data_IF_031778986714
#
_entry.id   IF_031778986714
#
_cell.length_a   1.000
_cell.length_b   1.000
_cell.length_c   1.000
_cell.angle_alpha   90.00
_cell.angle_beta   90.00
_cell.angle_gamma   90.00
#
_symmetry.space_group_name_H-M   'P 1'
#
loop_
_entity.id
_entity.type
_entity.pdbx_description
1 polymer ?
#
# COMPACT_ATOMS: atom_id res chain seq x y z
N UNK A 1 1.74 -16.01 -3.46
CA UNK A 1 2.41 -16.21 -1.99
C UNK A 1 1.47 -14.71 -1.78
N UNK A 2 0.82 -14.87 -0.83
CA UNK A 2 0.22 -13.53 -0.26
C UNK A 2 -0.50 -12.88 -1.08
N UNK A 3 -1.56 -13.23 -1.94
CA UNK A 3 -2.31 -12.74 -2.52
C UNK A 3 -3.82 -12.21 -2.13
N UNK A 4 -4.09 -12.73 -0.78
CA UNK A 4 -5.42 -12.60 0.32
C UNK A 4 -5.22 -11.73 1.45
N UNK A 5 -5.62 -10.71 1.63
CA UNK A 5 -5.86 -9.90 3.16
C UNK A 5 -6.42 -10.69 4.22
N UNK A 6 -5.73 -10.72 5.55
CA UNK A 6 -5.92 -11.55 6.56
C UNK A 6 -5.95 -10.74 7.55
N UNK A 7 -7.28 -10.13 8.08
CA UNK A 7 -6.98 -9.28 9.47
C UNK A 7 -5.86 -9.46 10.44
N UNK A 8 -5.97 -10.53 11.04
CA UNK A 8 -5.00 -10.71 11.83
C UNK A 8 -3.08 -11.38 11.01
N UNK A 9 -3.26 -10.89 9.84
CA UNK A 9 -1.51 -11.25 9.33
C UNK A 9 -0.51 -10.54 10.14
N UNK A 10 0.29 -11.28 10.81
CA UNK A 10 1.19 -11.11 11.19
C UNK A 10 3.16 -11.57 10.70
N UNK A 11 3.34 -10.11 9.49
CA UNK A 11 4.16 -10.47 9.03
C UNK A 11 5.77 -11.11 10.04
N UNK A 12 6.19 -10.71 11.48
CA UNK A 12 6.97 -11.53 11.82
C UNK A 12 6.68 -12.93 11.94
N UNK A 13 5.63 -13.29 12.17
CA UNK A 13 5.14 -14.41 12.36
C UNK A 13 5.59 -15.60 10.65
N UNK A 14 4.90 -14.83 10.13
CA UNK A 14 4.87 -15.09 8.38
C UNK A 14 6.86 -15.43 7.97
N UNK A 15 7.73 -14.54 8.50
CA UNK A 15 8.60 -14.85 8.17
C UNK A 15 9.53 -15.55 8.65
N UNK A 16 8.95 -16.46 10.33
CA UNK A 16 9.46 -16.88 11.00
C UNK A 16 9.12 -18.75 9.96
N UNK A 17 8.04 -18.80 10.10
CA UNK A 17 7.17 -19.72 9.58
C UNK A 17 8.33 -20.39 8.34
N UNK A 18 8.47 -19.48 7.17
CA UNK A 18 9.21 -18.93 6.39
C UNK A 18 10.32 -19.69 6.40
N UNK A 19 11.13 -19.12 7.36
CA UNK A 19 12.64 -19.22 7.68
C UNK A 19 12.30 -21.32 7.92
N UNK A 20 11.61 -21.69 8.97
CA UNK A 20 11.30 -22.82 9.27
C UNK A 20 11.36 -23.81 8.67
N UNK A 21 10.07 -23.36 7.56
CA UNK A 21 9.87 -24.41 6.49
C UNK A 21 11.02 -24.57 5.55
N UNK A 22 11.49 -23.23 5.22
CA UNK A 22 12.85 -23.38 3.79
C UNK A 22 14.45 -23.91 5.10
N UNK A 23 14.31 -24.08 5.96
CA UNK A 23 15.55 -24.32 6.75
C UNK A 23 16.76 -23.10 6.58
N UNK A 24 16.04 -21.96 6.85
CA UNK A 24 16.81 -20.76 6.52
C UNK A 24 16.94 -20.33 8.26
N UNK A 25 18.27 -19.90 8.29
CA UNK A 25 18.67 -19.31 9.78
C UNK A 25 18.77 -17.94 9.76
N UNK A 26 18.96 -17.15 8.83
CA UNK A 26 19.34 -15.84 8.75
C UNK A 26 18.22 -15.10 7.99
N UNK A 27 17.44 -13.60 8.97
CA UNK A 27 16.50 -13.69 8.16
C UNK A 27 16.76 -12.68 6.92
N UNK A 28 17.65 -12.20 6.46
CA UNK A 28 18.38 -11.71 5.62
C UNK A 28 18.37 -12.12 4.14
N UNK A 29 18.60 -13.40 4.66
CA UNK A 29 18.35 -14.31 3.76
C UNK A 29 17.14 -14.71 3.15
N UNK A 30 16.19 -15.33 4.22
CA UNK A 30 14.96 -15.05 4.13
C UNK A 30 13.82 -14.18 3.41
N UNK A 31 13.95 -12.76 3.67
CA UNK A 31 13.83 -11.61 2.54
C UNK A 31 14.19 -11.96 1.40
N UNK A 32 15.46 -11.97 1.12
CA UNK A 32 16.01 -12.15 -0.23
C UNK A 32 14.83 -12.81 -0.94
N UNK A 33 14.81 -14.21 -0.14
CA UNK A 33 13.94 -15.18 -0.90
C UNK A 33 13.09 -14.65 -1.41
N UNK A 34 11.81 -14.37 0.02
CA UNK A 34 10.81 -13.86 -0.36
C UNK A 34 10.79 -12.38 -1.41
N UNK A 35 11.82 -11.73 -1.66
CA UNK A 35 11.36 -10.70 -2.64
C UNK A 35 11.23 -11.40 -4.18
N UNK A 36 11.54 -12.40 -3.88
CA UNK A 36 11.70 -12.98 -5.53
C UNK A 36 10.02 -13.91 -5.86
N UNK A 37 9.61 -14.42 -4.98
CA UNK A 37 8.50 -14.91 -4.38
C UNK A 37 6.89 -14.14 -4.30
N UNK A 38 7.15 -13.36 -3.73
CA UNK A 38 6.17 -12.47 -3.76
C UNK A 38 5.66 -11.93 -4.81
N UNK A 39 4.32 -11.07 -5.52
CA UNK A 39 3.99 -10.75 -6.00
C UNK A 39 4.56 -9.25 -6.75
N UNK A 40 4.97 -8.41 -7.21
CA UNK A 40 5.61 -7.13 -7.73
C UNK A 40 4.33 -5.87 -6.91
N UNK A 41 5.03 -5.22 -7.02
CA UNK A 41 3.96 -4.16 -6.29
C UNK A 41 3.10 -3.69 -7.41
N UNK A 42 2.93 -4.05 -8.54
CA UNK A 42 2.03 -3.20 -9.60
C UNK A 42 1.21 -4.03 -9.61
N UNK A 43 1.09 -5.59 -9.02
CA UNK A 43 0.26 -6.54 -8.81
C UNK A 43 -1.02 -6.18 -7.56
N UNK A 44 0.43 -5.55 -6.44
CA UNK A 44 -1.15 -4.80 -5.57
C UNK A 44 -1.39 -3.68 -5.89
N UNK A 45 -0.97 -3.22 -5.89
CA UNK A 45 -1.63 -1.54 -7.04
C UNK A 45 -2.96 -1.70 -8.16
N UNK A 46 -2.29 -2.83 -8.38
CA UNK A 46 -3.92 -2.84 -9.20
C UNK A 46 -5.10 -3.92 -8.52
N UNK A 47 -4.47 -4.22 -7.59
CA UNK A 47 -5.74 -4.48 -6.71
C UNK A 47 -6.24 -3.69 -5.94
N UNK A 48 -5.67 -2.80 -5.72
CA UNK A 48 -5.95 -1.92 -4.59
C UNK A 48 -6.83 -0.49 -5.73
N UNK A 49 -6.52 -0.06 -6.74
CA UNK A 49 -7.20 0.27 -7.36
C UNK A 49 -8.45 -0.05 -7.92
N UNK A 50 -8.70 -1.50 -8.82
CA UNK A 50 -9.90 -2.44 -9.05
C UNK A 50 -10.32 -2.13 -7.95
N UNK A 51 -10.43 -2.39 -6.64
CA UNK A 51 -11.18 -2.64 -5.44
C UNK A 51 -11.69 -0.89 -5.05
N UNK A 52 -10.85 -0.30 -5.24
CA UNK A 52 -11.33 1.29 -5.08
C UNK A 52 -12.64 1.82 -6.03
N UNK A 53 -11.92 1.47 -7.18
CA UNK A 53 -13.53 1.98 -8.84
C UNK A 53 -14.39 1.13 -8.60
N UNK A 54 -14.61 -0.50 -7.88
CA UNK A 54 -15.67 -1.58 -7.94
C UNK A 54 -16.36 -0.41 -6.35
N UNK A 55 -15.53 -0.22 -4.75
CA UNK A 55 -16.77 0.37 -4.41
C UNK A 55 -17.23 1.65 -4.17
N UNK A 56 -16.42 2.45 -5.02
CA UNK A 56 -16.79 3.96 -5.30
C UNK A 56 -16.69 4.07 -6.46
N UNK A 57 -17.80 4.11 -7.43
CA UNK A 57 -17.93 3.76 -8.89
C UNK A 57 -18.22 5.81 -9.10
N UNK A 58 -18.28 6.16 -8.71
CA UNK A 58 -18.41 7.45 -8.62
C UNK A 58 -17.04 8.20 -8.91
N UNK A 59 -16.45 7.90 -7.50
CA UNK A 59 -15.03 8.17 -7.77
C UNK A 59 -13.75 8.22 -8.50
N UNK A 60 -12.84 9.38 -8.87
CA UNK A 60 -12.07 9.36 -9.24
C UNK A 60 -10.79 8.59 -8.97
N UNK A 61 -10.13 7.74 -9.27
CA UNK A 61 -9.01 6.92 -9.22
C UNK A 61 -8.31 6.73 -10.48
N UNK A 62 -7.22 7.12 -10.09
CA UNK A 62 -6.32 7.13 -11.30
C UNK A 62 -4.50 6.05 -10.36
N UNK A 63 -3.94 5.05 -11.21
CA UNK A 63 -2.82 5.37 -11.14
C UNK A 63 -1.48 6.36 -11.50
N UNK A 64 -0.86 6.33 -10.76
CA UNK A 64 0.26 7.60 -11.00
C UNK A 64 1.66 7.16 -11.58
N UNK A 65 1.87 7.19 -12.51
CA UNK A 65 2.91 6.74 -13.25
C UNK A 65 4.34 8.05 -12.51
N UNK A 66 5.35 7.07 -12.27
CA UNK A 66 6.79 7.73 -12.11
C UNK A 66 7.58 7.87 -13.24
N UNK A 67 7.51 9.07 -14.01
CA UNK A 67 8.79 9.43 -14.79
C UNK A 67 9.36 10.33 -14.35
N UNK A 68 10.52 10.01 -15.59
CA UNK A 68 11.82 10.88 -15.68
C UNK A 68 11.92 12.46 -14.62
N UNK A 69 10.59 12.84 -15.20
CA UNK A 69 10.40 14.41 -14.62
C UNK A 69 9.03 14.54 -13.70
N UNK A 70 8.91 13.59 -13.05
CA UNK A 70 8.13 13.30 -12.14
C UNK A 70 8.86 13.74 -10.90
N UNK A 71 7.80 14.63 -9.62
CA UNK A 71 8.50 14.97 -8.45
C UNK A 71 8.52 13.31 -7.90
N UNK A 72 9.38 12.82 -6.99
CA UNK A 72 9.58 11.96 -6.34
C UNK A 72 8.63 11.66 -5.22
N UNK A 73 8.59 10.39 -4.66
CA UNK A 73 7.60 10.18 -3.52
C UNK A 73 6.05 10.45 -3.52
N UNK A 74 5.62 11.31 -5.21
CA UNK A 74 4.34 11.03 -5.02
C UNK A 74 3.42 9.56 -4.75
N UNK A 75 2.97 9.63 -3.85
CA UNK A 75 1.90 7.82 -4.26
C UNK A 75 0.82 7.90 -5.54
N UNK A 76 1.67 6.43 -5.03
CA UNK A 76 1.37 5.73 -6.58
C UNK A 76 -0.41 5.92 -6.95
N UNK A 77 -1.31 5.60 -6.28
CA UNK A 77 -2.91 5.42 -6.38
C UNK A 77 -3.39 6.98 -5.71
N UNK A 78 -3.73 7.82 -6.49
CA UNK A 78 -5.04 9.05 -6.19
C UNK A 78 -6.16 8.50 -6.66
N UNK A 79 -7.17 9.18 -5.72
CA UNK A 79 -8.23 9.07 -5.64
C UNK A 79 -8.83 10.25 -5.08
N UNK A 80 -10.04 10.82 -5.91
CA UNK A 80 -10.57 12.06 -5.29
C UNK A 80 -12.11 11.45 -5.12
N UNK A 81 -12.81 11.71 -3.80
CA UNK A 81 -13.88 11.47 -4.01
C UNK A 81 -14.92 12.50 -2.94
N UNK A 82 -16.07 13.06 -3.64
CA UNK A 82 -16.72 14.23 -3.42
C UNK A 82 -15.65 14.95 -2.59
N UNK A 83 -15.09 15.42 -3.37
CA UNK A 83 -14.01 16.99 -3.61
C UNK A 83 -12.50 16.16 -2.51
N UNK A 84 -12.76 15.56 -2.22
CA UNK A 84 -11.54 14.91 -1.12
C UNK A 84 -10.33 14.13 -1.48
N UNK A 85 -9.42 14.54 -1.27
CA UNK A 85 -8.05 13.69 -2.16
C UNK A 85 -7.45 12.69 -0.66
N UNK A 86 -7.47 11.56 -1.73
CA UNK A 86 -6.77 10.25 -0.67
C UNK A 86 -5.69 10.32 -1.59
N UNK A 87 -4.10 9.79 -1.19
CA UNK A 87 -3.19 9.37 -1.46
C UNK A 87 -2.64 8.12 -1.26
N UNK A 88 -2.53 6.76 -1.70
CA UNK A 88 -2.34 5.92 -1.20
C UNK A 88 -0.69 5.10 -2.09
N UNK A 89 0.15 4.74 -1.28
CA UNK A 89 1.34 4.42 -1.63
C UNK A 89 1.82 3.16 -1.21
N UNK A 90 1.65 2.10 -2.30
CA UNK A 90 1.48 0.79 -2.38
C UNK A 90 2.91 0.31 -2.17
N UNK A 91 2.88 -0.49 -0.88
CA UNK A 91 4.17 -1.63 -0.84
C UNK A 91 3.60 -3.17 -0.87
N UNK A 92 4.72 -3.91 -1.04
CA UNK A 92 4.76 -5.24 -0.90
C UNK A 92 3.90 -5.60 0.81
N UNK A 93 4.13 -6.64 0.54
CA UNK A 93 3.71 -7.30 1.78
C UNK A 93 4.97 -8.02 1.99
N UNK A 94 5.70 -8.05 3.64
CA UNK A 94 6.90 -8.28 4.27
C UNK A 94 8.21 -7.75 3.59
N UNK A 95 8.29 -7.66 2.47
CA UNK A 95 9.34 -6.95 1.64
C UNK A 95 9.60 -5.83 1.20
N UNK A 96 8.45 -4.93 1.36
CA UNK A 96 8.14 -3.43 0.77
C UNK A 96 8.71 -2.14 2.19
N UNK A 97 9.63 -1.59 1.59
CA UNK A 97 10.51 -0.58 2.08
C UNK A 97 9.89 0.41 1.86
N UNK A 98 9.70 1.58 2.97
CA UNK A 98 9.17 2.70 2.93
C UNK A 98 10.10 4.28 3.04
N UNK A 99 10.58 4.83 1.50
CA UNK A 99 11.37 5.45 1.67
C UNK A 99 11.27 7.20 2.61
N UNK A 100 11.89 7.62 3.03
CA UNK A 100 11.91 9.18 4.25
C UNK A 100 11.21 9.82 3.15
N UNK A 101 11.24 9.91 1.56
CA UNK A 101 10.92 11.40 0.85
C UNK A 101 9.47 10.67 0.67
N UNK A 102 9.08 9.64 0.69
CA UNK A 102 7.82 8.85 0.34
C UNK A 102 7.07 9.24 2.20
N UNK A 103 7.76 8.96 3.14
CA UNK A 103 7.12 9.23 4.47
C UNK A 103 7.04 11.07 4.65
N UNK A 104 7.67 11.64 3.82
CA UNK A 104 7.78 13.22 3.86
C UNK A 104 6.56 13.37 3.24
N UNK A 105 6.07 13.09 2.23
CA UNK A 105 5.14 13.01 1.06
C UNK A 105 3.86 12.95 2.02
N UNK A 106 3.55 12.09 2.30
CA UNK A 106 2.29 11.76 3.08
C UNK A 106 2.17 12.71 4.16
N UNK A 107 3.05 13.39 5.01
CA UNK A 107 3.02 14.36 6.20
C UNK A 107 2.16 15.74 5.39
N UNK A 108 2.73 16.18 4.47
CA UNK A 108 2.67 17.35 2.96
C UNK A 108 0.96 17.33 2.55
N UNK A 109 0.52 16.45 2.48
CA UNK A 109 -0.54 15.67 2.09
C UNK A 109 -1.56 15.93 3.36
N UNK A 110 -0.93 15.40 4.15
CA UNK A 110 -1.96 15.54 5.14
C UNK A 110 -1.96 16.65 5.79
N UNK A 111 -0.80 17.33 6.54
CA UNK A 111 -0.84 18.90 6.73
C UNK A 111 -1.84 19.39 5.66
N UNK A 112 -1.90 19.46 4.17
CA UNK A 112 -2.81 20.23 3.48
C UNK A 112 -4.12 19.96 3.27
N UNK A 113 -4.46 18.98 4.34
CA UNK A 113 -6.05 18.49 4.17
C UNK A 113 -5.86 17.07 3.88
N UNK A 114 -5.23 16.84 2.95
CA UNK A 114 -5.76 15.18 2.37
C UNK A 114 -5.45 13.99 3.46
N UNK A 115 -5.81 12.98 2.82
CA UNK A 115 -5.92 11.43 3.22
C UNK A 115 -4.58 10.99 2.57
N UNK A 116 -3.46 10.41 3.24
CA UNK A 116 -2.57 10.10 2.63
C UNK A 116 -2.24 8.88 3.39
N UNK A 117 -1.77 7.60 3.01
CA UNK A 117 -1.45 6.36 3.73
C UNK A 117 -0.57 5.42 2.53
N UNK A 118 0.18 4.56 3.76
CA UNK A 118 1.09 3.21 2.93
C UNK A 118 -0.10 2.02 2.99
N UNK A 119 -0.12 1.51 1.68
CA UNK A 119 -1.42 0.48 1.87
C UNK A 119 -0.73 -1.07 1.33
N UNK A 120 -1.25 -1.77 1.66
CA UNK A 120 -0.58 -3.11 1.14
C UNK A 120 -1.77 -3.83 0.43
N UNK A 121 -2.74 -3.93 0.81
CA UNK A 121 -4.25 -4.57 0.61
C UNK A 121 -5.23 -3.55 0.52
N UNK A 122 -6.19 -4.22 -0.63
CA UNK A 122 -7.11 -2.90 -0.90
C UNK A 122 -8.32 -2.62 0.42
N UNK A 123 -7.85 -3.72 1.12
CA UNK A 123 -9.39 -3.34 2.83
C UNK A 123 -8.70 -2.30 3.34
N UNK A 124 -7.19 -2.01 3.19
CA UNK A 124 -6.93 -0.69 4.46
C UNK A 124 -7.26 0.55 3.60
N UNK A 125 -6.82 0.46 2.12
CA UNK A 125 -7.33 1.91 1.51
C UNK A 125 -8.45 2.62 2.00
N UNK A 126 -9.60 1.18 1.77
CA UNK A 126 -10.82 1.55 1.72
C UNK A 126 -11.15 1.95 3.74
N UNK A 127 -10.22 0.92 4.44
CA UNK A 127 -9.96 1.56 6.05
C UNK A 127 -10.28 2.62 6.53
N UNK A 128 -9.09 3.63 5.10
CA UNK A 128 -9.02 4.74 5.39
C UNK A 128 -9.57 5.73 5.14
N UNK A 129 -10.33 5.40 4.01
CA UNK A 129 -11.85 6.00 3.05
C UNK A 129 -13.08 6.50 4.34
N UNK A 130 -13.02 4.99 4.80
CA UNK A 130 -14.35 5.35 5.95
C UNK A 130 -14.01 5.83 6.97
N UNK A 131 -12.93 5.46 7.77
CA UNK A 131 -12.28 6.61 9.00
C UNK A 131 -12.58 8.18 8.56
N UNK A 132 -11.75 8.71 7.41
CA UNK A 132 -12.24 9.96 7.20
C UNK A 132 -14.24 10.45 7.09
N UNK A 133 -14.83 9.05 6.09
CA UNK A 133 -15.99 9.84 6.35
C UNK A 133 -16.55 9.31 7.85
N UNK A 134 -16.31 8.77 9.05
CA UNK A 134 -17.04 8.46 10.39
C UNK A 134 -16.07 9.84 10.70
N UNK A 135 -15.01 10.11 11.02
CA UNK A 135 -14.31 11.51 11.53
C UNK A 135 -15.13 12.68 10.71
N UNK A 136 -15.94 12.83 9.80
CA UNK A 136 -16.43 13.89 8.95
C UNK A 136 -18.27 14.34 9.52
N UNK A 137 -18.27 13.16 10.00
CA UNK A 137 -20.00 13.13 10.61
C UNK A 137 -20.13 13.96 12.00
#
# INVERSE_FOLDING_TARGET
MLENYEKKFDETVFVKNFMESQGITRKSKALAELRKRIKSEGYYQTKIKTALKKKYPNAFVRKISQGAYSEGGTPDILMIKDGHYFGFEVKRPVVGVRSKLQEKTIEEIEAAGGIAAFVTWPEQAIEEVEKYEQAKR
#
